data_IF_890602629081
#
_entry.id   IF_890602629081
#
_cell.length_a   1.000
_cell.length_b   1.000
_cell.length_c   1.000
_cell.angle_alpha   90.00
_cell.angle_beta   90.00
_cell.angle_gamma   90.00
#
_symmetry.space_group_name_H-M   'P 1'
#
loop_
_entity.id
_entity.type
_entity.pdbx_description
1 polymer ?
#
# COMPACT_ATOMS: atom_id res chain seq x y z
N UNK A 1 7.83 2.04 -9.13
CA UNK A 1 8.51 1.30 -8.63
C UNK A 1 8.71 1.29 -6.77
N UNK A 2 8.95 0.05 -6.43
CA UNK A 2 9.44 -0.09 -5.07
C UNK A 2 8.18 -1.11 -4.49
N UNK A 3 9.27 -1.47 -2.93
CA UNK A 3 8.84 -2.44 -2.29
C UNK A 3 7.41 -2.37 -1.94
N UNK A 4 6.19 -3.00 -2.17
CA UNK A 4 4.87 -2.99 -2.34
C UNK A 4 4.01 -3.98 -1.49
N UNK A 5 3.43 -3.68 -0.84
CA UNK A 5 2.28 -4.89 -0.32
C UNK A 5 1.02 -4.29 -0.79
N UNK A 6 0.10 -5.51 -1.33
CA UNK A 6 -0.93 -5.15 -2.12
C UNK A 6 -2.44 -6.06 -1.29
N UNK A 7 -3.23 -5.95 -1.16
CA UNK A 7 -4.06 -6.91 -0.54
C UNK A 7 -5.72 -6.41 -0.87
N UNK A 8 -6.29 -7.75 -0.74
CA UNK A 8 -7.73 -7.61 -1.06
C UNK A 8 -8.47 -8.52 0.00
N UNK A 9 -9.47 -7.50 0.60
CA UNK A 9 -10.44 -8.06 1.64
C UNK A 9 -11.60 -8.46 0.75
N UNK A 10 -12.26 -9.23 1.63
CA UNK A 10 -13.78 -9.98 1.00
C UNK A 10 -14.14 -10.34 2.38
N UNK A 11 -15.71 -10.68 2.15
CA UNK A 11 -16.50 -10.72 3.62
C UNK A 11 -18.03 -11.01 3.15
N UNK A 12 -18.91 -11.58 3.56
CA UNK A 12 -20.26 -11.71 3.20
C UNK A 12 -20.82 -11.22 4.56
N UNK A 13 -21.67 -10.36 4.96
CA UNK A 13 -21.98 -9.71 6.33
C UNK A 13 -23.27 -8.69 6.11
N UNK A 14 -23.62 -8.65 7.27
CA UNK A 14 -24.46 -7.09 7.50
C UNK A 14 -23.98 -5.89 7.86
N UNK A 15 -24.38 -4.52 7.43
CA UNK A 15 -23.72 -3.05 7.72
C UNK A 15 -23.26 -3.54 9.18
N UNK A 16 -24.15 -4.08 10.40
CA UNK A 16 -23.60 -3.87 11.61
C UNK A 16 -21.98 -4.51 11.77
N UNK A 17 -21.81 -5.47 11.43
CA UNK A 17 -20.80 -7.14 11.45
C UNK A 17 -19.75 -5.75 10.72
N UNK A 18 -20.06 -5.21 9.07
CA UNK A 18 -19.64 -4.44 8.64
C UNK A 18 -18.38 -3.43 9.84
N UNK A 19 -19.68 -2.38 10.50
CA UNK A 19 -18.55 -1.16 11.05
C UNK A 19 -17.75 -1.90 12.12
N UNK A 20 -18.64 -2.93 13.15
CA UNK A 20 -18.07 -3.56 14.21
C UNK A 20 -16.18 -3.95 13.83
N UNK A 21 -16.47 -4.71 12.77
CA UNK A 21 -14.77 -4.98 11.99
C UNK A 21 -14.25 -3.85 11.78
N UNK A 22 -14.85 -2.92 11.20
CA UNK A 22 -13.85 -2.11 10.43
C UNK A 22 -13.28 -0.88 11.68
N UNK A 23 -13.97 -1.15 12.80
CA UNK A 23 -13.80 -0.10 13.77
C UNK A 23 -12.93 -0.95 14.82
N UNK A 24 -13.03 -2.32 14.80
CA UNK A 24 -11.86 -3.27 15.46
C UNK A 24 -10.75 -3.50 14.52
N UNK A 25 -10.45 -3.20 13.40
CA UNK A 25 -9.43 -2.97 12.07
C UNK A 25 -8.85 -1.28 13.05
N UNK A 26 -9.63 -0.69 13.08
CA UNK A 26 -8.98 0.45 13.06
C UNK A 26 -8.25 0.89 14.52
N UNK A 27 -9.35 0.11 15.46
CA UNK A 27 -8.34 0.09 17.17
C UNK A 27 -7.22 -0.96 17.28
N UNK A 28 -6.92 -1.86 16.13
CA UNK A 28 -5.34 -2.59 16.29
C UNK A 28 -4.60 -1.65 15.50
N UNK A 29 -4.88 -0.86 14.49
CA UNK A 29 -3.88 0.21 13.91
C UNK A 29 -3.39 1.42 14.98
N UNK A 30 -4.68 1.85 16.13
CA UNK A 30 -3.90 2.89 16.68
C UNK A 30 -3.14 1.97 17.68
N UNK A 31 -3.20 0.86 18.47
CA UNK A 31 -2.43 -0.17 19.03
C UNK A 31 -0.84 -0.51 18.33
N UNK A 32 -0.99 -0.98 17.60
CA UNK A 32 0.04 -1.06 16.29
C UNK A 32 0.86 0.17 16.31
N UNK A 33 0.67 1.39 17.06
CA UNK A 33 1.36 2.56 17.15
C UNK A 33 1.74 3.00 15.64
N UNK A 34 0.78 2.83 14.54
CA UNK A 34 0.60 3.69 13.34
C UNK A 34 0.86 5.17 13.40
N UNK A 35 2.18 5.47 12.20
CA UNK A 35 1.90 7.17 12.53
C UNK A 35 0.62 8.01 12.80
N UNK A 36 0.10 7.81 11.80
CA UNK A 36 -1.50 8.32 11.49
C UNK A 36 -2.81 7.36 11.64
N UNK A 37 -3.51 7.84 12.29
CA UNK A 37 -4.68 6.71 11.60
C UNK A 37 -5.97 7.41 11.84
N UNK A 38 -6.64 8.31 10.64
CA UNK A 38 -7.86 9.06 10.51
C UNK A 38 -8.66 8.63 11.16
N UNK A 39 -9.74 9.24 11.33
CA UNK A 39 -11.44 9.20 11.42
C UNK A 39 -11.85 7.95 10.69
N UNK A 40 -12.84 7.16 10.88
CA UNK A 40 -13.86 6.90 10.80
C UNK A 40 -14.88 7.11 9.80
N UNK A 41 -14.95 6.44 8.90
CA UNK A 41 -15.75 7.10 7.19
C UNK A 41 -16.97 5.64 6.65
N UNK A 42 -18.08 6.71 7.20
CA UNK A 42 -19.29 5.64 6.54
C UNK A 42 -19.77 6.45 5.63
N UNK A 43 -19.77 5.72 4.22
CA UNK A 43 -20.77 6.33 3.15
C UNK A 43 -21.89 5.60 2.28
N UNK A 44 -22.47 6.29 2.15
CA UNK A 44 -23.79 5.60 1.34
C UNK A 44 -24.59 6.36 -0.05
N UNK A 45 -24.83 5.68 -0.79
CA UNK A 45 -25.69 5.98 -2.11
C UNK A 45 -24.89 6.68 -2.95
N UNK A 46 -25.12 8.20 -3.16
CA UNK A 46 -24.55 9.03 -3.62
C UNK A 46 -23.05 9.57 -3.39
N UNK A 47 -23.15 9.47 -1.79
CA UNK A 47 -22.15 9.81 -1.31
C UNK A 47 -20.58 9.01 -1.27
N UNK A 48 -20.83 7.64 -2.26
CA UNK A 48 -19.64 6.74 -2.35
C UNK A 48 -19.28 6.85 -4.30
N UNK A 49 -20.32 8.46 -4.82
CA UNK A 49 -19.58 8.29 -5.92
C UNK A 49 -18.21 8.96 -6.27
N UNK A 50 -16.99 8.14 -7.15
CA UNK A 50 -15.98 8.50 -7.52
C UNK A 50 -15.77 9.30 -8.65
N UNK A 51 -15.33 11.09 -8.27
CA UNK A 51 -14.86 11.87 -9.33
C UNK A 51 -13.32 11.96 -9.34
N UNK A 52 -12.95 11.41 -10.23
CA UNK A 52 -11.15 11.48 -10.45
C UNK A 52 -10.91 13.34 -10.53
N UNK A 53 -11.44 14.34 -10.85
CA UNK A 53 -11.35 15.83 -11.39
C UNK A 53 -11.79 16.12 -10.01
N UNK A 54 -12.66 15.77 -9.11
CA UNK A 54 -13.14 16.32 -7.80
C UNK A 54 -12.13 16.33 -6.41
N UNK A 55 -10.95 16.96 -7.11
CA UNK A 55 -9.33 17.46 -5.54
C UNK A 55 -9.56 17.76 -4.50
N UNK A 56 -11.55 17.95 -4.47
CA UNK A 56 -11.72 18.72 -3.32
C UNK A 56 -12.38 17.25 -2.13
N UNK A 57 -12.89 16.33 -2.74
CA UNK A 57 -13.04 15.66 -1.74
C UNK A 57 -12.18 14.43 -0.64
N UNK A 58 -12.30 15.08 0.19
CA UNK A 58 -11.48 14.34 1.14
C UNK A 58 -11.30 13.06 1.14
N UNK A 59 -12.25 12.28 0.72
CA UNK A 59 -12.77 10.96 0.53
C UNK A 59 -12.02 10.24 -1.00
N UNK A 60 -11.59 11.17 -1.56
CA UNK A 60 -11.54 10.61 -3.14
C UNK A 60 -10.24 9.49 -2.59
N UNK A 61 -9.88 9.03 -2.35
CA UNK A 61 -8.84 7.98 -2.01
C UNK A 61 -9.40 6.64 -1.58
N UNK A 62 -10.38 6.98 -0.56
CA UNK A 62 -11.57 5.62 -0.31
C UNK A 62 -12.52 5.47 -1.30
N UNK A 63 -12.98 6.39 -1.89
CA UNK A 63 -13.43 5.89 -3.01
C UNK A 63 -13.40 4.88 -4.10
N UNK A 64 -12.15 5.79 -4.25
CA UNK A 64 -10.96 4.90 -5.47
C UNK A 64 -10.45 3.35 -4.67
N UNK A 65 -10.32 2.87 -3.90
CA UNK A 65 -9.82 1.73 -3.31
C UNK A 65 -11.44 0.94 -3.19
N UNK A 66 -12.79 1.39 -3.06
CA UNK A 66 -13.75 0.43 -3.09
C UNK A 66 -13.94 0.23 -4.36
N UNK A 67 -13.36 0.87 -5.50
CA UNK A 67 -14.46 0.59 -7.04
C UNK A 67 -14.05 -0.79 -7.17
N UNK A 68 -14.96 -1.74 -7.86
CA UNK A 68 -14.75 -2.62 -8.38
C UNK A 68 -15.24 -3.16 -9.43
N UNK A 69 -14.07 -4.19 -9.75
CA UNK A 69 -13.55 -4.13 -11.52
C UNK A 69 -15.04 -4.83 -12.09
N UNK A 70 -15.61 -4.63 -12.97
CA UNK A 70 -16.42 -5.32 -13.57
C UNK A 70 -16.03 -5.89 -15.07
N UNK A 71 -15.38 -5.08 -15.63
CA UNK A 71 -15.13 -5.71 -17.08
C UNK A 71 -13.17 -5.27 -17.40
N UNK A 72 -12.15 -6.29 -18.43
CA UNK A 72 -11.49 -5.73 -18.89
C UNK A 72 -11.63 -6.03 -20.38
N UNK A 73 -11.63 -4.50 -20.82
CA UNK A 73 -11.49 -4.74 -22.50
C UNK A 73 -10.30 -4.14 -22.76
N UNK A 74 -9.95 -4.04 -24.41
CA UNK A 74 -8.90 -3.75 -24.94
C UNK A 74 -7.86 -2.38 -25.28
N UNK A 75 -9.38 -1.18 -24.57
CA UNK A 75 -9.39 0.14 -24.29
C UNK A 75 -9.37 0.52 -22.75
N UNK A 76 -9.19 -1.00 -22.04
CA UNK A 76 -9.03 -0.43 -20.30
C UNK A 76 -9.96 -0.91 -19.66
N UNK A 77 -10.41 -0.82 -18.50
CA UNK A 77 -10.96 -1.30 -17.35
C UNK A 77 -12.01 -0.45 -17.08
N UNK A 78 -13.09 -1.19 -16.74
CA UNK A 78 -14.42 -0.13 -16.19
C UNK A 78 -14.40 -0.93 -14.87
N UNK A 79 -14.93 0.25 -13.88
CA UNK A 79 -15.20 0.19 -12.41
C UNK A 79 -16.86 0.14 -12.39
N UNK A 80 -16.77 0.36 -11.06
CA UNK A 80 -18.28 0.19 -10.47
C UNK A 80 -17.72 1.32 -9.09
N UNK A 81 -18.60 2.10 -8.71
CA UNK A 81 -19.03 2.74 -7.76
C UNK A 81 -19.59 1.65 -6.52
N UNK A 82 -19.26 2.35 -5.79
CA UNK A 82 -19.85 1.33 -4.18
C UNK A 82 -21.21 2.09 -3.95
N UNK A 83 -22.35 1.53 -3.61
CA UNK A 83 -23.34 2.25 -2.99
C UNK A 83 -22.94 2.01 -1.30
N UNK A 84 -22.28 1.13 -0.45
CA UNK A 84 -22.04 1.62 0.55
C UNK A 84 -20.51 1.35 1.03
N UNK A 85 -20.11 2.12 1.76
CA UNK A 85 -18.45 1.81 2.10
C UNK A 85 -18.45 2.55 3.72
N UNK A 86 -17.31 1.62 4.37
CA UNK A 86 -16.84 1.83 5.65
C UNK A 86 -15.53 1.75 5.74
N UNK A 87 -14.53 2.45 5.98
CA UNK A 87 -13.12 2.38 5.56
C UNK A 87 -12.26 3.63 6.58
N UNK A 88 -11.23 3.62 7.08
CA UNK A 88 -10.62 4.39 7.56
C UNK A 88 -9.11 4.14 6.37
N UNK A 89 -8.06 5.83 6.56
CA UNK A 89 -6.79 6.09 6.09
C UNK A 89 -6.32 5.58 6.99
N UNK A 90 -4.51 5.33 6.80
CA UNK A 90 -3.45 5.12 8.05
C UNK A 90 -2.38 5.41 7.11
N UNK A 91 -1.43 5.85 8.22
CA UNK A 91 0.02 5.93 7.76
C UNK A 91 1.01 5.01 8.87
N UNK A 92 1.82 4.37 8.20
CA UNK A 92 2.32 3.29 9.10
C UNK A 92 3.98 4.31 9.62
N UNK A 93 4.01 4.88 8.58
CA UNK A 93 5.36 5.80 9.17
C UNK A 93 5.93 6.15 8.30
N UNK A 94 6.73 7.42 8.78
CA UNK A 94 7.21 8.17 8.00
C UNK A 94 8.05 7.43 6.53
N UNK A 95 7.84 7.64 5.41
CA UNK A 95 9.02 7.22 4.07
C UNK A 95 8.03 5.85 3.45
N UNK A 96 6.56 5.45 4.08
CA UNK A 96 5.35 4.57 3.47
C UNK A 96 4.60 5.79 2.30
N UNK A 97 4.08 5.07 2.06
CA UNK A 97 2.54 5.25 1.58
C UNK A 97 1.41 5.27 2.30
N UNK A 98 0.18 5.36 2.31
CA UNK A 98 -0.47 5.66 3.08
C UNK A 98 -1.41 4.06 2.79
N UNK A 99 -1.98 3.52 3.76
CA UNK A 99 -2.38 2.50 3.79
C UNK A 99 -4.03 2.68 4.21
N UNK A 100 -5.04 2.51 2.96
CA UNK A 100 -6.50 2.62 3.75
C UNK A 100 -7.15 0.89 4.09
N UNK A 101 -7.63 0.93 4.91
CA UNK A 101 -8.48 -0.40 5.60
C UNK A 101 -9.99 -0.25 5.70
N UNK A 102 -10.65 -1.06 4.68
CA UNK A 102 -12.06 -0.83 4.74
C UNK A 102 -12.58 -2.25 4.06
N UNK A 103 -14.38 -1.73 3.92
CA UNK A 103 -15.32 -2.65 3.11
C UNK A 103 -16.03 -1.85 2.58
N UNK A 104 -16.44 -2.48 1.00
CA UNK A 104 -17.28 -1.96 0.36
C UNK A 104 -18.35 -3.01 -0.28
N UNK A 105 -19.54 -2.23 -0.57
CA UNK A 105 -20.77 -2.90 -1.52
C UNK A 105 -20.83 -2.38 -2.63
N UNK A 106 -21.72 -3.11 -3.86
CA UNK A 106 -22.08 -2.55 -4.82
C UNK A 106 -23.07 -2.58 -5.03
N UNK A 107 -23.80 -3.56 -4.39
CA UNK A 107 -25.24 -3.84 -4.91
C UNK A 107 -26.09 -3.12 -3.96
N UNK A 108 -27.62 -3.24 -4.27
CA UNK A 108 -28.50 -2.59 -2.98
C UNK A 108 -28.47 -3.23 -2.01
N UNK A 109 -28.83 -2.70 -0.70
CA UNK A 109 -28.05 -2.93 0.46
C UNK A 109 -29.36 -3.61 1.19
N UNK A 110 -28.76 -5.27 1.36
CA UNK A 110 -29.54 -6.36 1.87
C UNK A 110 -29.34 -6.53 3.49
N UNK A 111 -29.85 -7.63 3.96
CA UNK A 111 -29.38 -7.84 5.53
C UNK A 111 -28.38 -8.78 5.52
N UNK A 112 -27.90 -8.89 4.38
CA UNK A 112 -26.38 -9.24 4.41
C UNK A 112 -25.88 -9.11 2.78
N UNK A 113 -24.49 -8.99 2.61
CA UNK A 113 -23.91 -8.11 1.82
C UNK A 113 -22.64 -8.60 1.14
N UNK A 114 -22.49 -8.51 0.17
CA UNK A 114 -21.02 -8.91 -0.18
C UNK A 114 -20.42 -7.66 -0.39
N UNK A 115 -18.77 -8.26 0.39
CA UNK A 115 -18.41 -6.86 0.64
C UNK A 115 -16.66 -7.34 0.29
N UNK A 116 -16.17 -6.28 -0.58
CA UNK A 116 -14.69 -6.47 -0.55
C UNK A 116 -13.85 -4.61 -0.66
N UNK A 117 -12.66 -5.22 -0.81
CA UNK A 117 -11.72 -3.93 -0.42
C UNK A 117 -10.42 -4.11 -1.29
N UNK A 118 -9.52 -3.31 -1.95
CA UNK A 118 -8.60 -3.38 -2.71
C UNK A 118 -7.36 -2.06 -1.81
N UNK A 119 -6.68 -2.45 -1.27
CA UNK A 119 -5.22 -1.70 -0.79
C UNK A 119 -4.09 -1.81 -1.57
N UNK A 120 -3.27 -1.18 -1.51
CA UNK A 120 -1.55 -1.34 -0.94
C UNK A 120 -1.25 -0.27 -0.75
N UNK A 121 0.23 -0.40 -0.58
CA UNK A 121 0.80 0.35 0.56
C UNK A 121 3.02 0.17 0.20
N UNK A 122 3.19 0.88 -0.27
CA UNK A 122 4.76 1.07 -0.49
C UNK A 122 5.28 1.25 0.77
N UNK A 123 6.52 0.53 1.14
CA UNK A 123 7.06 0.88 2.40
C UNK A 123 8.23 1.00 1.99
N UNK A 124 8.99 0.82 0.76
CA UNK A 124 10.00 0.74 0.80
C UNK A 124 11.17 2.20 1.29
N UNK A 125 10.44 3.24 0.84
CA UNK A 125 10.89 4.16 1.66
C UNK A 125 10.92 4.70 3.34
N UNK A 126 10.57 3.71 3.90
CA UNK A 126 10.53 3.70 5.67
C UNK A 126 12.10 3.44 5.70
N UNK A 127 12.82 2.53 4.51
CA UNK A 127 13.98 2.36 4.72
C UNK A 127 15.52 3.08 4.73
N UNK A 128 14.63 4.72 4.58
CA UNK A 128 16.00 6.35 4.45
C UNK A 128 15.89 6.33 5.81
N UNK A 129 17.47 6.11 6.14
CA UNK A 129 18.33 6.78 7.23
C UNK A 129 17.64 7.77 8.21
N UNK A 130 17.13 9.04 7.75
CA UNK A 130 16.49 9.71 8.15
C UNK A 130 15.31 9.54 9.29
N UNK A 131 14.86 8.38 9.07
CA UNK A 131 13.60 7.89 9.22
C UNK A 131 13.55 6.63 10.56
N UNK A 132 14.97 5.90 10.98
CA UNK A 132 15.74 5.14 11.71
C UNK A 132 16.00 3.80 10.85
N UNK A 133 15.66 3.84 9.08
CA UNK A 133 16.64 3.09 8.48
C UNK A 133 15.72 2.12 8.51
N UNK A 134 16.70 0.79 8.48
CA UNK A 134 16.17 -0.70 8.12
C UNK A 134 15.06 -0.66 9.67
N UNK A 135 15.49 -0.69 10.20
CA UNK A 135 14.33 -1.10 11.79
C UNK A 135 13.09 -0.82 11.98
N UNK A 136 13.15 0.93 11.03
CA UNK A 136 12.06 1.55 10.76
C UNK A 136 10.82 1.22 9.80
N UNK A 137 11.76 0.62 8.87
CA UNK A 137 10.94 -0.16 7.69
C UNK A 137 10.33 -1.56 8.12
N UNK A 138 11.93 -2.32 8.78
CA UNK A 138 10.79 -3.44 9.59
C UNK A 138 9.30 -3.51 10.52
N UNK A 139 9.86 -2.57 11.41
CA UNK A 139 8.24 -1.97 12.18
C UNK A 139 7.26 -1.58 11.17
N UNK A 140 7.21 -0.60 10.08
CA UNK A 140 6.30 -0.38 9.29
C UNK A 140 5.70 -1.44 9.23
N UNK A 141 6.10 -2.40 8.00
CA UNK A 141 6.18 -3.64 7.18
C UNK A 141 5.48 -4.90 7.67
N UNK A 142 5.79 -4.48 9.19
CA UNK A 142 5.42 -5.78 9.85
C UNK A 142 4.20 -5.27 10.60
N UNK A 143 3.78 -4.16 10.81
CA UNK A 143 2.78 -3.42 11.22
C UNK A 143 1.48 -3.99 10.41
N UNK A 144 1.71 -3.65 9.34
CA UNK A 144 0.50 -3.65 7.82
C UNK A 144 0.32 -5.58 7.89
N UNK A 145 1.25 -6.21 8.07
CA UNK A 145 1.57 -7.75 7.89
C UNK A 145 0.22 -7.70 9.02
N UNK A 146 0.99 -7.52 10.23
CA UNK A 146 -0.06 -7.78 11.59
C UNK A 146 -1.49 -7.40 11.76
N UNK A 147 -1.52 -6.04 10.97
CA UNK A 147 -2.97 -5.33 10.02
C UNK A 147 -4.11 -6.67 9.85
N UNK A 148 -3.55 -7.32 8.75
CA UNK A 148 -4.09 -8.24 7.45
C UNK A 148 -4.20 -9.64 8.38
N UNK A 149 -3.20 -10.01 9.23
CA UNK A 149 -3.63 -11.20 10.20
C UNK A 149 -4.76 -10.75 11.33
N UNK A 150 -4.86 -9.71 11.99
CA UNK A 150 -5.98 -9.81 12.71
C UNK A 150 -7.27 -9.34 11.89
N UNK A 151 -6.90 -8.61 10.71
CA UNK A 151 -8.40 -9.08 9.70
C UNK A 151 -8.63 -10.50 9.63
N UNK A 152 -8.37 -11.32 9.20
CA UNK A 152 -7.99 -12.78 8.88
C UNK A 152 -8.85 -13.26 10.23
N UNK A 153 -8.66 -13.03 11.65
CA UNK A 153 -9.20 -13.33 12.88
C UNK A 153 -10.01 -12.86 13.43
N UNK A 154 -10.53 -11.73 12.81
CA UNK A 154 -12.12 -10.76 12.62
C UNK A 154 -12.93 -11.28 11.28
N UNK A 155 -12.39 -12.60 10.91
CA UNK A 155 -13.69 -13.22 9.71
C UNK A 155 -13.10 -12.84 8.41
N UNK A 156 -12.41 -12.03 8.02
CA UNK A 156 -12.10 -11.31 7.01
C UNK A 156 -11.43 -12.13 5.96
N UNK A 157 -11.45 -12.44 4.72
CA UNK A 157 -10.59 -13.09 3.76
C UNK A 157 -9.83 -12.49 3.60
N UNK A 158 -8.64 -12.58 3.60
CA UNK A 158 -7.08 -11.75 3.12
C UNK A 158 -6.46 -12.08 2.04
N UNK A 159 -6.69 -11.97 0.79
CA UNK A 159 -5.48 -12.09 -0.46
C UNK A 159 -4.57 -10.68 -0.02
N UNK A 160 -3.48 -11.97 -0.69
CA UNK A 160 -2.11 -10.68 0.34
C UNK A 160 -0.76 -10.92 -1.26
N UNK A 161 -0.77 -10.05 -1.77
CA UNK A 161 0.37 -9.63 -2.19
C UNK A 161 1.36 -9.18 -1.74
N UNK A 162 2.98 -9.29 -1.31
CA UNK A 162 3.89 -8.83 -0.81
C UNK A 162 5.26 -8.90 -1.92
N UNK A 163 5.65 -8.07 -2.39
CA UNK A 163 7.38 -7.93 -2.92
C UNK A 163 8.09 -8.48 -2.12
N UNK A 164 7.83 -8.05 -0.85
CA UNK A 164 9.06 -8.92 0.33
C UNK A 164 8.89 -10.45 -0.17
N UNK A 165 7.73 -10.94 -0.06
CA UNK A 165 7.51 -12.60 0.11
C UNK A 165 7.40 -12.75 1.93
N UNK A 166 7.71 -11.72 2.72
CA UNK A 166 7.37 -11.79 4.46
C UNK A 166 6.22 -12.58 4.79
N UNK A 167 4.89 -12.07 3.69
CA UNK A 167 3.71 -12.74 4.18
C UNK A 167 3.65 -14.31 4.34
N UNK A 168 4.34 -14.65 3.28
CA UNK A 168 4.19 -16.38 2.99
C UNK A 168 5.30 -16.99 3.41
N UNK A 169 6.39 -16.62 4.05
CA UNK A 169 7.52 -17.11 4.64
C UNK A 169 7.68 -16.57 5.75
N UNK A 170 7.67 -15.49 6.42
CA UNK A 170 7.55 -14.77 7.61
C UNK A 170 9.02 -14.77 8.20
N UNK A 171 9.96 -14.94 7.06
CA UNK A 171 11.50 -14.12 7.22
C UNK A 171 12.00 -13.00 6.97
N UNK A 172 12.58 -12.41 8.26
CA UNK A 172 13.15 -11.17 7.88
C UNK A 172 14.13 -11.21 7.06
N UNK A 173 15.01 -12.08 6.91
CA UNK A 173 16.50 -12.24 5.95
C UNK A 173 15.91 -12.18 4.27
N UNK A 174 14.84 -12.79 4.30
CA UNK A 174 14.28 -12.45 2.75
C UNK A 174 13.44 -11.13 2.56
N UNK A 175 12.76 -10.74 3.57
CA UNK A 175 12.38 -9.55 3.62
C UNK A 175 13.59 -8.30 3.33
N UNK A 176 14.90 -8.10 3.80
CA UNK A 176 15.49 -7.29 4.59
C UNK A 176 16.37 -7.14 3.17
N UNK A 177 16.41 -8.06 1.98
CA UNK A 177 17.24 -9.05 0.93
C UNK A 177 16.02 -8.27 -0.12
N UNK A 178 14.85 -8.66 -0.04
CA UNK A 178 14.49 -7.81 -0.88
C UNK A 178 14.02 -6.14 -1.12
N UNK A 179 13.84 -5.72 0.24
CA UNK A 179 14.59 -4.25 0.40
C UNK A 179 16.16 -3.71 0.01
N UNK A 180 17.13 -4.43 0.22
CA UNK A 180 18.29 -3.98 -0.23
C UNK A 180 18.12 -4.52 -1.78
N UNK A 181 18.06 -4.69 -2.53
CA UNK A 181 17.61 -5.17 -3.72
C UNK A 181 16.96 -4.28 -4.77
N UNK A 182 16.00 -3.96 -3.77
CA UNK A 182 14.87 -2.57 -4.45
C UNK A 182 15.52 -1.32 -4.10
N UNK A 183 16.50 -1.14 -2.87
CA UNK A 183 17.01 0.09 -2.66
C UNK A 183 17.92 0.46 -4.05
N UNK A 184 18.79 -0.31 -4.23
CA UNK A 184 19.98 -0.97 -5.22
C UNK A 184 19.58 -0.41 -6.45
N UNK A 185 18.32 -1.05 -7.28
CA UNK A 185 18.10 -0.77 -8.16
C UNK A 185 17.17 0.15 -8.89
N UNK A 186 16.66 1.13 -7.97
CA UNK A 186 16.29 2.35 -7.44
C UNK A 186 17.17 2.99 -8.15
N UNK A 187 17.83 2.87 -6.78
CA UNK A 187 19.45 3.76 -7.57
C UNK A 187 20.05 4.22 -8.55
N UNK A 188 20.07 2.46 -8.75
CA UNK A 188 21.34 2.53 -10.30
C UNK A 188 20.32 3.20 -11.80
N UNK A 189 18.98 2.99 -11.34
CA UNK A 189 18.03 3.17 -12.24
C UNK A 189 17.86 4.95 -12.94
N UNK A 190 17.28 5.58 -11.23
CA UNK A 190 17.15 6.72 -11.10
C UNK A 190 18.43 8.00 -11.45
N UNK A 191 20.01 7.11 -11.09
CA UNK A 191 21.17 7.76 -11.06
C UNK A 191 21.30 7.85 -12.37
N UNK A 192 20.99 6.83 -13.78
CA UNK A 192 20.99 6.88 -14.98
C UNK A 192 20.20 7.29 -15.60
N UNK A 193 19.37 7.51 -15.03
CA UNK A 193 17.67 8.60 -15.53
C UNK A 193 18.57 9.91 -15.61
N UNK A 194 18.91 10.44 -14.52
CA UNK A 194 19.30 11.87 -14.19
C UNK A 194 20.77 12.11 -14.66
N UNK A 195 21.64 11.10 -15.12
CA UNK A 195 22.75 11.32 -16.24
C UNK A 195 22.34 11.10 -17.62
N UNK A 196 21.42 11.13 -18.08
CA UNK A 196 21.02 10.74 -19.47
C UNK A 196 20.04 11.62 -19.86
N UNK A 197 19.33 12.64 -19.10
CA UNK A 197 18.53 14.07 -19.46
C UNK A 197 18.98 15.36 -19.50
N UNK A 198 18.93 16.01 -19.86
CA UNK A 198 19.14 17.52 -20.07
C UNK A 198 19.14 18.08 -18.27
N UNK A 199 20.41 18.86 -18.02
CA UNK A 199 20.80 18.69 -16.64
C UNK A 199 19.67 19.84 -16.13
N UNK A 200 19.23 20.59 -16.54
CA UNK A 200 17.74 21.59 -15.74
C UNK A 200 16.53 21.02 -16.05
N UNK A 201 16.39 19.55 -16.64
CA UNK A 201 15.38 18.85 -15.93
C UNK A 201 15.54 18.53 -14.50
N UNK A 202 14.63 18.26 -14.44
CA UNK A 202 13.99 18.17 -12.32
C UNK A 202 13.68 16.21 -12.56
N UNK A 203 14.58 15.24 -12.02
CA UNK A 203 14.18 14.45 -11.91
C UNK A 203 13.76 14.04 -10.05
N UNK A 204 12.27 14.09 -10.03
CA UNK A 204 12.18 13.92 -8.45
C UNK A 204 11.80 12.13 -8.08
N UNK A 205 12.33 11.83 -7.50
CA UNK A 205 12.46 10.53 -6.62
C UNK A 205 12.80 10.48 -5.37
N UNK A 206 11.85 9.56 -4.42
CA UNK A 206 12.06 9.59 -2.83
C UNK A 206 13.61 8.76 -2.28
N UNK A 207 14.12 8.15 -3.84
CA UNK A 207 15.50 7.37 -3.54
C UNK A 207 16.43 8.59 -3.66
N UNK A 208 16.53 9.36 -4.30
CA UNK A 208 17.80 10.63 -3.84
C UNK A 208 17.97 11.31 -2.77
N UNK A 209 16.65 11.38 -2.01
CA UNK A 209 16.95 12.21 -0.86
C UNK A 209 17.59 11.27 0.37
N UNK A 210 17.70 10.34 -0.26
CA UNK A 210 18.59 9.51 0.89
C UNK A 210 20.15 9.78 1.13
N UNK A 211 20.24 9.76 2.20
CA UNK A 211 22.33 10.01 2.40
C UNK A 211 22.94 9.80 2.01
N UNK A 212 22.34 8.16 1.72
CA UNK A 212 23.52 7.18 1.59
C UNK A 212 23.65 6.28 -0.35
N UNK A 213 22.44 7.50 -1.12
CA UNK A 213 22.38 7.44 -2.54
C UNK A 213 23.33 6.69 -3.36
N UNK A 214 24.47 7.58 -3.08
CA UNK A 214 25.82 7.33 -3.93
C UNK A 214 26.60 6.10 -3.47
N UNK A 215 26.09 5.58 -2.53
CA UNK A 215 26.43 4.21 -1.96
C UNK A 215 25.68 3.14 -2.68
N UNK A 216 24.46 3.27 -2.69
CA UNK A 216 23.22 2.53 -3.44
C UNK A 216 23.67 2.47 -5.05
N UNK A 217 23.98 3.58 -5.59
CA UNK A 217 24.29 3.66 -6.75
C UNK A 217 25.30 2.63 -7.22
N UNK A 218 26.54 2.93 -6.44
CA UNK A 218 27.94 2.39 -6.74
C UNK A 218 27.68 0.83 -6.55
N UNK A 219 27.06 0.40 -5.73
CA UNK A 219 27.00 -1.07 -5.15
C UNK A 219 26.58 -1.64 -7.09
N UNK A 220 25.24 -1.00 -7.00
CA UNK A 220 24.43 -2.06 -8.17
C UNK A 220 25.24 -1.64 -9.49
N UNK A 221 26.06 -0.44 -9.73
CA UNK A 221 26.91 -0.56 -10.81
C UNK A 221 28.32 -1.03 -10.82
N UNK A 222 28.36 -1.73 -9.54
CA UNK A 222 30.06 -2.86 -9.50
C UNK A 222 29.46 -4.17 -9.85
N UNK A 223 28.00 -4.58 -9.19
CA UNK A 223 27.04 -5.82 -9.34
C UNK A 223 27.14 -5.60 -11.15
N UNK A 224 26.49 -5.16 -12.04
CA UNK A 224 26.75 -5.02 -13.06
C UNK A 224 27.77 -5.63 -14.09
N UNK A 225 29.28 -4.88 -13.77
CA UNK A 225 31.00 -5.24 -13.72
C UNK A 225 31.11 -6.24 -13.90
N UNK A 226 30.35 -6.72 -12.84
CA UNK A 226 31.34 -8.63 -12.84
C UNK A 226 30.66 -9.35 -14.11
N UNK A 227 32.32 -10.05 -14.71
CA UNK A 227 32.21 -11.01 -15.34
C UNK A 227 31.56 -12.15 -15.48
N UNK A 228 30.10 -12.15 -16.14
CA UNK A 228 29.64 -14.04 -16.46
C UNK A 228 30.86 -14.83 -16.33
N UNK A 229 31.27 -15.20 -15.25
CA UNK A 229 31.56 -16.59 -15.23
C UNK A 229 30.86 -17.59 -16.41
N UNK A 230 31.65 -17.78 -17.74
CA UNK A 230 31.10 -19.15 -18.34
C UNK A 230 31.56 -20.60 -17.90
#
# INVERSE_FOLDING_TARGET
MGLNLSYNLSLTASVDQVRKIVLALRQIALDLSFAQVDEFVELQGEACYFDMNDREDPNIFLKLRGLKPTSIAMNGMSWKDSTYLIAFDTLPGQGCETAAFGLATHGEIQAVNDWMWTGFCKTQYASNPEYGGREHFIRCHLALIKMLDEAQKLGVHCEVDDEGNYWNTRDLFELTAALSSQNIFMATTIGAIKDAIDPSAIVQAPILDYPNFEHLEAEGNSDSTSPTKS
#
